data_IF_951630894807
#
_entry.id   IF_951630894807
#
_cell.length_a   1.000
_cell.length_b   1.000
_cell.length_c   1.000
_cell.angle_alpha   90.00
_cell.angle_beta   90.00
_cell.angle_gamma   90.00
#
_symmetry.space_group_name_H-M   'P 1'
#
loop_
_entity.id
_entity.type
_entity.pdbx_description
1 polymer ?
#
# COMPACT_ATOMS: atom_id res chain seq x y z
N UNK A 1 24.90 -21.57 73.94
CA UNK A 1 24.91 -20.73 72.76
C UNK A 1 24.38 -21.18 71.63
N UNK A 2 23.18 -20.20 71.85
CA UNK A 2 21.97 -19.86 70.98
C UNK A 2 22.50 -19.39 69.94
N UNK A 3 22.19 -19.57 68.67
CA UNK A 3 22.55 -18.88 67.34
C UNK A 3 21.38 -18.15 66.90
N UNK A 4 21.65 -16.75 67.15
CA UNK A 4 20.38 -15.73 66.51
C UNK A 4 19.54 -16.10 64.93
N UNK A 5 18.10 -16.43 65.24
CA UNK A 5 17.89 -16.45 63.94
C UNK A 5 17.83 -15.39 63.37
N UNK A 6 18.22 -14.94 62.00
CA UNK A 6 17.99 -13.81 60.93
C UNK A 6 17.34 -14.35 60.28
N UNK A 7 15.65 -13.54 60.86
CA UNK A 7 14.43 -13.17 60.36
C UNK A 7 14.33 -12.10 59.13
N UNK A 8 15.64 -11.96 58.37
CA UNK A 8 14.75 -10.49 57.39
C UNK A 8 13.85 -10.85 56.76
N UNK A 9 12.91 -10.05 56.98
CA UNK A 9 11.33 -10.05 56.42
C UNK A 9 11.53 -9.39 54.93
N UNK A 10 11.67 -10.21 54.20
CA UNK A 10 11.44 -9.29 52.72
C UNK A 10 10.44 -8.93 52.27
N UNK A 11 9.75 -7.65 52.12
CA UNK A 11 8.98 -7.54 51.54
C UNK A 11 9.23 -7.62 50.21
N UNK A 12 8.62 -8.59 48.83
CA UNK A 12 8.81 -8.50 47.88
C UNK A 12 6.97 -7.83 47.43
N UNK A 13 7.78 -6.49 47.09
CA UNK A 13 6.45 -5.75 46.30
C UNK A 13 6.37 -5.86 44.96
N UNK A 14 5.48 -6.73 44.37
CA UNK A 14 5.01 -7.37 43.53
C UNK A 14 4.23 -5.62 42.47
N UNK A 15 4.92 -4.99 42.02
CA UNK A 15 4.35 -3.71 41.58
C UNK A 15 3.64 -4.62 40.20
N UNK A 16 1.96 -4.34 39.87
CA UNK A 16 1.75 -5.09 39.18
C UNK A 16 1.44 -3.77 37.61
N UNK A 17 2.36 -4.00 37.21
CA UNK A 17 2.99 -3.81 35.45
C UNK A 17 1.52 -3.16 34.68
N UNK A 18 0.23 -4.41 34.58
CA UNK A 18 -0.80 -4.84 33.85
C UNK A 18 -1.25 -3.07 34.13
N UNK A 19 -1.04 -2.64 35.21
CA UNK A 19 -1.89 -0.94 35.44
C UNK A 19 -1.36 0.10 34.57
N UNK A 20 -0.36 0.31 33.93
CA UNK A 20 0.82 1.37 33.53
C UNK A 20 0.69 1.20 32.05
N UNK A 21 0.36 0.17 31.05
CA UNK A 21 0.10 0.25 29.62
C UNK A 21 -0.35 1.55 28.75
N UNK A 22 -0.49 2.81 29.84
CA UNK A 22 -0.54 3.97 28.46
C UNK A 22 0.51 4.58 28.11
N UNK A 23 1.48 3.83 28.03
CA UNK A 23 3.01 4.16 26.92
C UNK A 23 2.58 3.32 25.67
N UNK A 24 2.24 1.96 25.97
CA UNK A 24 2.02 1.12 25.28
C UNK A 24 0.73 1.77 23.90
N UNK A 25 -0.38 2.40 25.34
CA UNK A 25 -1.79 2.19 24.14
C UNK A 25 -1.38 3.73 23.54
N UNK A 26 -0.96 4.47 24.22
CA UNK A 26 -0.48 6.01 23.69
C UNK A 26 0.09 5.82 22.02
N UNK A 27 1.18 4.80 22.31
CA UNK A 27 1.85 4.66 20.60
C UNK A 27 1.11 3.70 20.06
N UNK A 28 0.37 2.95 20.46
CA UNK A 28 -0.91 2.21 19.46
C UNK A 28 -1.93 3.12 18.89
N UNK A 29 -2.53 4.28 19.68
CA UNK A 29 -2.76 5.61 19.18
C UNK A 29 -2.41 6.20 18.11
N UNK A 30 -1.18 6.50 18.47
CA UNK A 30 -0.14 7.32 17.48
C UNK A 30 -0.03 6.26 16.24
N UNK A 31 0.27 5.03 16.23
CA UNK A 31 0.48 4.33 15.59
C UNK A 31 -0.79 4.28 14.42
N UNK A 32 -2.52 3.95 14.87
CA UNK A 32 -3.26 4.55 14.04
C UNK A 32 -3.80 5.72 13.49
N UNK A 33 -3.41 6.93 14.20
CA UNK A 33 -3.38 7.98 13.53
C UNK A 33 -2.81 8.32 12.57
N UNK A 34 -1.42 7.62 12.08
CA UNK A 34 -0.26 7.86 11.43
C UNK A 34 -0.67 7.16 10.32
N UNK A 35 -1.30 5.44 10.63
CA UNK A 35 -2.02 5.28 9.24
C UNK A 35 -2.93 5.39 9.18
N UNK A 36 -3.96 5.95 9.88
CA UNK A 36 -4.80 7.06 9.46
C UNK A 36 -4.65 8.13 8.52
N UNK A 37 -3.43 9.07 8.63
CA UNK A 37 -2.86 10.06 7.98
C UNK A 37 -2.21 9.37 6.65
N UNK A 38 -1.39 8.73 6.51
CA UNK A 38 -1.22 7.81 5.66
C UNK A 38 -2.33 7.47 4.72
N UNK A 39 -3.23 7.06 4.93
CA UNK A 39 -4.19 6.37 4.05
C UNK A 39 -5.41 7.76 3.71
N UNK A 40 -5.40 8.70 4.22
CA UNK A 40 -6.39 10.24 3.87
C UNK A 40 -5.35 10.49 2.83
N UNK A 41 -3.45 11.00 3.23
CA UNK A 41 -2.73 11.80 2.25
C UNK A 41 -2.46 10.75 1.33
N UNK A 42 -2.77 9.32 0.80
CA UNK A 42 -2.21 8.51 0.42
C UNK A 42 -1.95 8.84 -1.34
N UNK A 43 -2.98 9.27 -1.96
CA UNK A 43 -2.84 9.19 -3.63
C UNK A 43 -2.00 10.63 -3.38
N UNK A 44 -2.20 11.59 -2.57
CA UNK A 44 -1.08 12.91 -3.01
C UNK A 44 0.41 12.36 -3.02
N UNK A 45 0.31 11.70 -1.79
CA UNK A 45 2.14 10.92 -1.65
C UNK A 45 2.76 10.00 -2.28
N UNK A 46 2.05 9.26 -3.17
CA UNK A 46 2.60 8.49 -4.47
C UNK A 46 2.75 9.25 -5.07
N UNK A 47 2.51 10.56 -5.53
CA UNK A 47 2.45 11.11 -6.53
C UNK A 47 3.75 12.10 -6.26
N UNK A 48 4.20 11.89 -5.41
CA UNK A 48 5.88 12.93 -5.03
C UNK A 48 6.67 12.82 -5.91
N UNK A 49 7.21 13.44 -6.78
CA UNK A 49 8.71 13.41 -7.41
C UNK A 49 9.64 13.32 -6.98
N UNK A 50 9.73 13.25 -5.73
CA UNK A 50 10.94 12.78 -4.46
C UNK A 50 11.29 11.26 -4.48
N UNK A 51 10.08 11.09 -4.48
CA UNK A 51 9.66 9.29 -4.75
C UNK A 51 10.03 8.36 -5.59
N UNK A 52 8.92 8.80 -7.32
CA UNK A 52 9.47 7.89 -8.28
C UNK A 52 10.97 8.52 -8.77
N UNK A 53 12.08 9.23 -8.54
CA UNK A 53 13.01 9.97 -9.11
C UNK A 53 14.03 8.98 -7.99
N UNK A 54 13.87 8.36 -7.04
CA UNK A 54 14.73 8.15 -5.58
C UNK A 54 14.71 6.70 -5.31
N UNK A 55 15.98 6.12 -4.94
CA UNK A 55 16.56 5.07 -4.73
C UNK A 55 16.30 4.63 -3.72
N UNK A 56 14.99 4.76 -3.10
CA UNK A 56 14.56 4.00 -1.88
C UNK A 56 14.79 4.49 -0.60
N UNK A 57 15.19 5.23 -0.57
CA UNK A 57 15.84 5.75 1.12
C UNK A 57 15.44 6.85 1.26
N UNK A 58 14.44 7.43 1.09
CA UNK A 58 13.80 8.55 1.54
C UNK A 58 12.42 8.49 2.52
N UNK A 59 12.65 9.02 3.84
CA UNK A 59 11.55 9.17 4.82
C UNK A 59 10.49 10.21 4.56
N UNK A 60 9.61 10.13 3.86
CA UNK A 60 8.21 10.78 4.25
C UNK A 60 7.91 11.40 4.81
N UNK A 61 7.61 12.95 5.14
CA UNK A 61 6.45 13.77 6.27
C UNK A 61 5.53 14.15 6.29
N UNK A 62 4.71 13.44 7.01
CA UNK A 62 3.46 13.47 6.89
C UNK A 62 2.86 14.38 8.50
N UNK A 63 2.05 15.77 8.07
CA UNK A 63 1.46 16.58 8.74
C UNK A 63 0.43 15.55 9.74
N UNK A 64 0.84 15.07 10.91
CA UNK A 64 -0.51 14.78 11.85
C UNK A 64 -0.91 15.48 12.65
N UNK A 65 -2.05 16.08 12.75
CA UNK A 65 -2.93 16.82 13.79
C UNK A 65 -2.47 15.85 14.93
N UNK A 66 -2.13 17.02 15.92
CA UNK A 66 -1.88 16.69 17.25
C UNK A 66 -2.81 17.15 18.10
N UNK A 67 -3.56 16.72 19.19
CA UNK A 67 -4.35 17.52 20.31
C UNK A 67 -3.68 17.78 21.21
N UNK A 68 -3.11 19.39 21.32
CA UNK A 68 -2.06 19.33 22.53
C UNK A 68 -2.77 19.04 24.49
N UNK A 69 -1.46 18.82 24.90
CA UNK A 69 -2.33 18.32 26.21
C UNK A 69 -2.98 19.62 26.70
N UNK A 70 -3.88 19.58 27.89
CA UNK A 70 -4.31 20.61 28.50
C UNK A 70 -3.06 21.06 29.36
N UNK A 71 -2.40 22.00 29.02
CA UNK A 71 -2.00 23.03 30.37
C UNK A 71 -2.67 23.87 31.36
N UNK A 72 -2.23 23.56 32.63
CA UNK A 72 -2.17 24.00 33.91
C UNK A 72 -1.63 25.33 33.44
N UNK A 73 -2.27 26.39 33.27
CA UNK A 73 -1.57 27.99 33.56
C UNK A 73 -2.29 28.66 35.18
N UNK A 74 -1.05 28.67 35.82
CA UNK A 74 -1.26 30.49 36.89
C UNK A 74 -1.89 31.08 36.10
N UNK A 75 -3.19 31.09 36.82
CA UNK A 75 -3.86 32.50 36.60
C UNK A 75 -2.84 33.66 37.75
N UNK A 76 -2.30 34.75 36.99
CA UNK A 76 -1.37 35.62 37.75
C UNK A 76 -2.49 36.65 38.45
N UNK A 77 -3.89 36.90 37.77
CA UNK A 77 -3.86 37.69 38.39
C UNK A 77 -4.85 37.42 40.18
N UNK A 78 -4.77 38.28 40.83
CA UNK A 78 -5.35 37.66 42.38
C UNK A 78 -6.98 37.39 42.30
N UNK A 79 -7.32 37.09 41.36
CA UNK A 79 -8.40 36.37 41.33
C UNK A 79 -8.76 34.91 42.05
N UNK A 80 -9.12 34.30 42.96
CA UNK A 80 -9.32 32.82 43.49
C UNK A 80 -10.64 32.18 42.64
N UNK A 81 -10.72 32.01 41.61
CA UNK A 81 -11.92 31.53 40.94
C UNK A 81 -11.05 30.48 39.67
N UNK A 82 -11.46 29.76 39.97
CA UNK A 82 -11.51 27.82 39.20
C UNK A 82 -12.18 28.39 37.98
N UNK A 83 -11.88 28.39 36.45
CA UNK A 83 -13.27 28.00 35.57
C UNK A 83 -13.82 27.13 35.42
N UNK A 84 -15.28 26.98 36.54
CA UNK A 84 -15.90 25.88 36.44
C UNK A 84 -17.36 25.81 35.52
N UNK A 85 -17.13 25.08 34.53
CA UNK A 85 -18.53 25.30 33.38
C UNK A 85 -19.79 24.65 34.04
N UNK A 86 -20.64 25.40 33.86
CA UNK A 86 -22.04 25.19 34.53
C UNK A 86 -22.62 23.89 34.11
N UNK A 87 -22.26 22.98 34.03
CA UNK A 87 -22.75 21.17 33.36
C UNK A 87 -23.00 20.57 32.15
N UNK A 88 -23.49 22.19 31.52
CA UNK A 88 -24.00 21.80 30.32
C UNK A 88 -23.07 22.07 29.36
N UNK A 89 -21.86 22.26 29.07
CA UNK A 89 -20.65 22.64 28.49
C UNK A 89 -20.35 21.22 27.27
N UNK A 90 -20.34 21.57 25.98
CA UNK A 90 -19.91 20.63 24.55
C UNK A 90 -18.69 21.21 24.49
N UNK A 91 -17.89 20.04 24.03
CA UNK A 91 -16.63 20.15 23.58
C UNK A 91 -16.47 20.95 22.70
N UNK A 92 -15.87 21.91 22.65
CA UNK A 92 -15.61 23.65 22.39
C UNK A 92 -16.29 25.06 22.92
N UNK A 93 -16.93 24.66 23.96
CA UNK A 93 -17.25 25.84 24.26
C UNK A 93 -16.13 26.58 25.35
N UNK A 94 -16.05 27.83 25.35
CA UNK A 94 -14.90 28.61 26.30
C UNK A 94 -15.62 29.07 27.09
N UNK A 95 -15.43 28.22 28.28
CA UNK A 95 -16.03 28.56 29.59
C UNK A 95 -16.11 30.31 30.19
N UNK A 96 -15.11 30.56 29.85
CA UNK A 96 -14.61 32.19 30.26
C UNK A 96 -13.56 32.65 29.04
N UNK A 97 -13.98 33.73 28.98
CA UNK A 97 -12.56 34.96 28.16
C UNK A 97 -12.54 35.91 28.93
N UNK A 98 -10.81 35.95 29.35
CA UNK A 98 -11.11 37.18 30.20
C UNK A 98 -10.94 39.09 29.54
N UNK A 99 -11.86 39.47 30.55
CA UNK A 99 -13.02 40.39 30.29
C UNK A 99 -11.73 41.54 30.19
N UNK A 100 -10.78 42.36 29.42
CA UNK A 100 -10.66 43.61 29.49
C UNK A 100 -11.96 44.11 28.42
N UNK A 101 -13.04 45.16 29.20
CA UNK A 101 -14.13 45.81 28.01
C UNK A 101 -13.05 47.16 27.51
N UNK A 102 -13.15 46.96 26.33
CA UNK A 102 -12.89 48.13 25.00
C UNK A 102 -13.48 48.02 23.78
N UNK A 103 -14.40 48.93 23.98
CA UNK A 103 -15.18 49.57 22.64
C UNK A 103 -14.84 48.20 21.16
N UNK A 104 -16.29 47.72 20.72
CA UNK A 104 -16.72 47.55 19.37
C UNK A 104 -16.43 48.71 18.34
N UNK A 105 -15.10 48.85 17.63
CA UNK A 105 -14.96 49.20 16.22
C UNK A 105 -15.73 49.15 15.18
N UNK A 106 -16.36 49.71 14.47
CA UNK A 106 -17.27 48.95 12.83
C UNK A 106 -16.20 48.35 12.14
N UNK A 107 -16.53 47.00 11.75
CA UNK A 107 -15.35 45.91 10.87
C UNK A 107 -14.96 46.45 9.56
N UNK A 108 -13.81 46.79 9.51
CA UNK A 108 -12.86 46.65 8.16
C UNK A 108 -12.23 45.66 7.64
N UNK A 109 -13.06 44.92 6.91
CA UNK A 109 -12.11 43.92 5.85
C UNK A 109 -11.75 42.60 6.08
N UNK A 110 -12.36 41.77 4.90
CA UNK A 110 -11.55 40.25 4.86
C UNK A 110 -10.14 40.48 4.98
N UNK A 111 -9.42 40.65 6.30
CA UNK A 111 -7.87 40.19 7.03
C UNK A 111 -8.26 38.35 7.36
N UNK A 112 -6.53 37.94 7.31
CA UNK A 112 -6.46 36.58 7.60
C UNK A 112 -6.74 36.42 9.23
N UNK A 113 -7.66 35.69 9.07
CA UNK A 113 -8.21 35.39 10.13
C UNK A 113 -7.58 35.31 11.60
N UNK A 114 -7.60 35.75 12.54
CA UNK A 114 -6.93 35.74 13.71
C UNK A 114 -7.10 34.61 14.73
N UNK A 115 -7.35 33.98 14.27
CA UNK A 115 -7.44 32.12 14.97
C UNK A 115 -6.04 31.54 14.17
N UNK A 116 -5.33 31.19 15.95
CA UNK A 116 -3.74 30.55 15.80
C UNK A 116 -4.33 29.49 15.03
N UNK A 117 -3.09 29.30 13.92
CA UNK A 117 -3.08 27.77 13.07
C UNK A 117 -3.13 27.03 14.09
N UNK A 118 -3.79 25.55 13.76
CA UNK A 118 -3.19 24.14 13.93
C UNK A 118 -1.87 23.98 14.21
N UNK A 119 -1.08 23.20 15.35
CA UNK A 119 -0.03 22.86 15.34
C UNK A 119 0.39 21.70 14.91
N UNK A 120 0.48 21.53 13.72
CA UNK A 120 0.59 20.02 12.95
C UNK A 120 2.19 19.25 13.49
N UNK A 121 2.15 17.95 13.58
CA UNK A 121 3.36 17.44 14.26
C UNK A 121 3.96 16.92 12.81
N UNK A 122 5.19 16.71 12.42
CA UNK A 122 5.78 15.72 10.96
C UNK A 122 6.15 14.41 12.11
N UNK A 123 5.55 13.56 11.10
CA UNK A 123 5.77 12.69 11.38
C UNK A 123 6.38 11.63 10.05
N UNK A 124 7.33 10.63 10.29
CA UNK A 124 8.83 10.11 9.10
C UNK A 124 8.05 9.26 8.64
N UNK A 125 7.62 9.08 7.91
CA UNK A 125 7.20 7.62 7.14
C UNK A 125 7.92 7.46 6.52
N UNK A 126 7.93 5.91 6.71
CA UNK A 126 8.69 5.70 5.34
C UNK A 126 8.31 4.88 4.36
N UNK A 127 9.06 4.46 3.10
CA UNK A 127 8.35 4.02 1.94
C UNK A 127 7.77 2.69 2.29
N UNK A 128 8.32 2.03 3.09
CA UNK A 128 7.71 0.81 3.05
C UNK A 128 6.11 0.24 3.57
N UNK A 129 6.28 1.49 4.32
CA UNK A 129 4.60 1.43 4.94
C UNK A 129 4.01 2.20 4.41
N UNK A 130 3.83 3.16 3.27
CA UNK A 130 3.72 3.68 2.09
C UNK A 130 2.98 2.35 0.74
N UNK A 131 4.19 1.85 0.68
CA UNK A 131 4.27 0.37 0.13
C UNK A 131 3.05 -0.47 0.72
N UNK A 132 3.42 -1.14 1.72
CA UNK A 132 2.44 -2.01 2.46
C UNK A 132 0.83 -1.52 2.21
N UNK A 133 0.42 0.08 2.72
CA UNK A 133 -0.41 0.46 2.79
C UNK A 133 -1.30 0.49 1.27
N UNK A 134 -0.73 0.71 0.23
CA UNK A 134 -1.00 0.93 -0.83
C UNK A 134 -1.29 -0.33 -1.61
N UNK A 135 -0.14 -1.59 -1.25
CA UNK A 135 -0.36 -3.12 -1.97
C UNK A 135 -1.31 -3.58 -1.20
N UNK A 136 -1.56 -3.78 -0.20
CA UNK A 136 -2.55 -3.95 0.25
C UNK A 136 -4.03 -4.42 -0.20
N UNK A 137 -4.59 -3.28 -0.81
CA UNK A 137 -5.41 -3.00 -1.56
C UNK A 137 -5.64 -3.27 -3.20
N UNK A 138 -4.45 -3.99 -3.85
CA UNK A 138 -4.16 -4.10 -5.00
C UNK A 138 -4.28 -6.04 -4.92
N UNK A 139 -4.89 -6.19 -6.08
CA UNK A 139 -4.73 -7.53 -6.86
C UNK A 139 -4.55 -7.81 -8.37
N UNK A 140 -3.96 -8.41 -8.93
CA UNK A 140 -4.00 -8.71 -10.42
C UNK A 140 -5.20 -9.38 -10.50
N UNK A 141 -6.07 -8.07 -11.42
CA UNK A 141 -7.95 -8.70 -11.88
C UNK A 141 -7.77 -10.29 -12.68
N UNK A 142 -8.79 -10.80 -12.59
CA UNK A 142 -8.62 -11.98 -13.87
C UNK A 142 -7.74 -12.76 -13.64
N UNK A 143 -7.09 -13.23 -12.23
CA UNK A 143 -6.06 -13.72 -12.48
C UNK A 143 -6.07 -15.78 -12.84
N UNK A 144 -6.28 -15.96 -13.75
CA UNK A 144 -6.87 -17.54 -14.02
C UNK A 144 -5.60 -18.69 -13.75
N UNK A 145 -5.74 -19.86 -13.11
CA UNK A 145 -5.24 -20.72 -12.83
C UNK A 145 -4.53 -21.38 -14.76
N UNK A 146 -3.26 -21.23 -14.85
CA UNK A 146 -2.74 -21.81 -16.07
C UNK A 146 -2.03 -22.96 -15.95
N UNK A 147 -1.87 -23.95 -17.32
CA UNK A 147 -1.18 -24.70 -16.70
C UNK A 147 -0.05 -25.09 -15.85
N UNK A 148 0.51 -25.82 -15.22
CA UNK A 148 0.90 -26.01 -13.90
C UNK A 148 2.36 -26.06 -14.65
N UNK A 149 3.15 -24.83 -15.40
CA UNK A 149 4.54 -25.43 -14.80
C UNK A 149 5.01 -25.96 -13.78
N UNK A 150 6.22 -26.82 -13.36
CA UNK A 150 6.11 -27.47 -12.04
C UNK A 150 6.71 -26.12 -11.24
N UNK A 151 6.38 -25.53 -10.84
CA UNK A 151 7.04 -24.29 -9.65
C UNK A 151 6.47 -24.76 -8.48
N UNK A 152 8.11 -24.94 -7.68
CA UNK A 152 8.38 -25.33 -6.77
C UNK A 152 8.64 -23.43 -6.02
N UNK A 153 7.38 -22.92 -5.70
CA UNK A 153 7.62 -21.80 -4.68
C UNK A 153 7.81 -22.95 -3.53
N UNK A 154 9.17 -22.72 -2.76
CA UNK A 154 9.07 -23.18 -1.15
C UNK A 154 8.60 -22.10 -0.06
N UNK A 155 7.10 -22.15 0.29
CA UNK A 155 7.21 -21.12 1.41
C UNK A 155 7.27 -21.92 2.59
N UNK A 156 8.01 -21.43 3.35
CA UNK A 156 7.88 -21.76 4.97
C UNK A 156 7.05 -21.69 6.04
N UNK A 157 6.10 -22.59 5.99
CA UNK A 157 5.20 -22.28 7.18
C UNK A 157 5.16 -23.09 8.15
N UNK A 158 5.42 -22.32 9.10
CA UNK A 158 5.71 -23.10 10.83
C UNK A 158 4.22 -23.43 11.48
N UNK A 159 3.91 -24.66 10.40
CA UNK A 159 2.80 -25.68 10.86
C UNK A 159 2.62 -26.74 11.58
N UNK A 160 3.46 -27.22 11.51
CA UNK A 160 4.10 -28.74 11.98
C UNK A 160 4.57 -28.58 13.44
N UNK A 161 3.86 -29.52 14.36
CA UNK A 161 4.76 -29.88 15.39
C UNK A 161 4.95 -31.22 15.77
N UNK A 162 6.44 -31.04 15.99
CA UNK A 162 7.16 -32.50 16.15
C UNK A 162 7.28 -32.51 17.06
N UNK A 163 8.11 -34.26 17.53
CA UNK A 163 7.92 -34.83 19.33
C UNK A 163 9.60 -34.38 19.17
N UNK A 164 10.34 -34.12 18.52
CA UNK A 164 12.16 -34.08 18.23
C UNK A 164 12.46 -33.28 17.31
N UNK A 165 13.19 -32.11 17.55
CA UNK A 165 13.49 -30.70 16.58
C UNK A 165 14.54 -30.43 17.37
N UNK A 166 14.80 -28.87 16.80
CA UNK A 166 16.17 -28.04 16.77
C UNK A 166 15.65 -27.33 18.54
N UNK A 167 16.26 -27.55 19.63
CA UNK A 167 15.82 -26.82 20.77
C UNK A 167 15.85 -25.43 20.68
N UNK A 168 16.13 -24.91 19.62
CA UNK A 168 15.84 -23.61 19.18
C UNK A 168 14.35 -23.26 18.88
N UNK A 169 13.49 -24.11 18.72
CA UNK A 169 11.86 -24.04 18.05
C UNK A 169 11.53 -25.11 19.17
N UNK A 170 11.39 -25.09 19.99
CA UNK A 170 10.68 -25.06 21.36
C UNK A 170 9.75 -24.76 21.51
N UNK A 171 8.14 -25.46 21.50
CA UNK A 171 6.93 -24.59 21.54
C UNK A 171 6.55 -24.90 23.01
N UNK A 172 6.86 -23.61 23.90
CA UNK A 172 6.97 -23.94 25.39
C UNK A 172 5.79 -24.07 26.22
N UNK A 173 4.63 -23.42 25.15
CA UNK A 173 3.34 -23.33 25.98
C UNK A 173 2.77 -25.04 25.34
N UNK A 174 3.19 -25.35 24.77
CA UNK A 174 2.44 -27.47 24.36
C UNK A 174 3.27 -27.60 24.86
N UNK A 175 4.63 -27.62 25.05
CA UNK A 175 6.00 -28.44 25.88
C UNK A 175 5.28 -28.45 27.40
N UNK A 176 5.07 -27.33 27.94
CA UNK A 176 4.06 -26.90 28.98
C UNK A 176 3.30 -27.62 29.36
N UNK A 177 1.99 -27.66 28.53
CA UNK A 177 0.88 -28.37 28.37
C UNK A 177 0.70 -29.62 28.27
N UNK A 178 1.93 -30.05 27.66
CA UNK A 178 2.00 -31.67 27.81
C UNK A 178 2.78 -32.43 28.89
N UNK A 179 3.51 -31.86 29.44
CA UNK A 179 4.25 -31.70 30.88
C UNK A 179 2.88 -31.76 31.54
N UNK A 180 2.00 -30.69 31.79
CA UNK A 180 0.93 -30.91 32.66
C UNK A 180 -0.19 -32.17 32.90
N UNK A 181 -0.23 -32.61 31.50
CA UNK A 181 -1.23 -33.23 31.06
C UNK A 181 -0.61 -34.66 31.48
N UNK A 182 0.16 -35.65 31.38
CA UNK A 182 0.70 -36.42 32.20
C UNK A 182 0.87 -36.59 33.17
N UNK A 183 1.02 -35.39 33.81
CA UNK A 183 1.55 -35.39 35.23
C UNK A 183 -0.05 -35.50 36.30
N UNK A 184 -1.00 -35.01 35.57
CA UNK A 184 -2.54 -34.77 36.00
C UNK A 184 -2.45 -36.50 35.44
N UNK A 185 -2.25 -36.94 35.26
CA UNK A 185 -2.68 -38.14 34.68
C UNK A 185 -2.18 -39.26 36.01
N UNK A 186 -0.97 -39.11 36.42
CA UNK A 186 -0.30 -39.50 37.23
C UNK A 186 -0.65 -39.19 38.93
N UNK A 187 -1.60 -38.09 38.74
CA UNK A 187 -2.56 -37.49 40.34
C UNK A 187 -1.33 -36.85 40.70
N UNK A 188 -0.73 -36.14 40.24
CA UNK A 188 0.31 -34.93 40.46
C UNK A 188 0.08 -33.76 39.41
N UNK A 189 -1.15 -33.15 39.60
CA UNK A 189 -1.29 -32.12 38.43
C UNK A 189 0.45 -30.85 38.51
N UNK A 190 0.87 -30.45 37.55
CA UNK A 190 1.97 -29.41 38.26
C UNK A 190 2.69 -29.83 36.69
N UNK A 191 3.33 -28.81 36.57
CA UNK A 191 4.52 -28.40 34.92
C UNK A 191 5.70 -28.76 34.99
N UNK A 192 6.16 -29.40 36.50
CA UNK A 192 7.49 -30.07 36.57
C UNK A 192 6.95 -31.37 37.28
N UNK A 193 7.90 -32.69 36.93
CA UNK A 193 8.97 -32.22 35.37
C UNK A 193 8.57 -32.54 34.67
N UNK A 194 9.42 -31.80 33.59
CA UNK A 194 9.13 -31.97 32.22
C UNK A 194 10.25 -32.84 31.26
N UNK A 195 9.60 -33.77 30.91
CA UNK A 195 10.50 -35.39 30.04
C UNK A 195 11.05 -35.13 28.88
N UNK A 196 11.58 -35.19 27.84
CA UNK A 196 12.02 -35.59 26.74
C UNK A 196 10.58 -35.51 25.72
N UNK A 197 10.20 -36.54 26.30
CA UNK A 197 8.68 -37.24 25.74
C UNK A 197 7.74 -36.22 25.61
N UNK A 198 7.63 -35.27 26.34
CA UNK A 198 6.88 -33.67 26.91
C UNK A 198 6.94 -32.69 25.82
N UNK A 199 8.16 -32.67 24.94
CA UNK A 199 9.14 -31.73 24.21
C UNK A 199 8.24 -31.56 22.38
N UNK A 200 7.76 -30.42 22.35
CA UNK A 200 7.02 -30.19 21.43
C UNK A 200 7.86 -29.19 20.26
N UNK A 201 8.06 -29.36 19.53
CA UNK A 201 9.41 -28.42 18.70
C UNK A 201 8.16 -27.73 17.37
N UNK A 202 8.00 -26.35 17.03
CA UNK A 202 7.54 -25.69 15.62
C UNK A 202 8.97 -26.42 14.97
N UNK A 203 7.77 -27.26 13.61
CA UNK A 203 8.64 -26.99 12.63
C UNK A 203 7.99 -26.44 11.29
N UNK A 204 8.83 -26.14 10.34
CA UNK A 204 8.19 -25.60 9.10
C UNK A 204 8.21 -26.91 8.11
N UNK A 205 7.23 -27.36 7.43
CA UNK A 205 6.74 -27.91 6.04
C UNK A 205 7.20 -27.06 4.58
N UNK A 206 7.72 -27.34 3.97
CA UNK A 206 7.61 -26.85 2.51
C UNK A 206 6.34 -27.02 2.38
N UNK A 207 5.87 -26.10 1.50
CA UNK A 207 4.99 -25.82 1.06
C UNK A 207 4.73 -25.85 -0.26
N UNK A 208 4.55 -26.55 -1.54
CA UNK A 208 4.76 -26.15 -2.78
C UNK A 208 3.09 -25.47 -2.88
N UNK A 209 3.44 -23.81 -3.38
CA UNK A 209 2.02 -23.31 -3.70
C UNK A 209 2.26 -23.01 -5.29
N UNK A 210 0.75 -23.74 -5.99
CA UNK A 210 1.49 -23.26 -7.65
C UNK A 210 0.75 -22.25 -7.70
N UNK A 211 1.80 -21.17 -7.81
CA UNK A 211 1.62 -19.46 -8.55
C UNK A 211 1.28 -20.13 -10.18
N UNK A 212 0.46 -18.99 -10.63
CA UNK A 212 0.56 -19.05 -12.10
C UNK A 212 1.31 -17.46 -12.46
N UNK A 213 1.95 -18.73 -13.83
CA UNK A 213 2.75 -17.21 -14.18
C UNK A 213 1.71 -15.96 -14.85
N UNK A 214 2.44 -15.04 -14.79
CA UNK A 214 1.61 -14.11 -15.50
C UNK A 214 2.89 -12.91 -16.05
N UNK A 215 3.11 -11.79 -16.88
CA UNK A 215 3.31 -11.01 -17.86
C UNK A 215 2.51 -9.89 -18.22
N UNK A 216 2.73 -8.69 -17.60
CA UNK A 216 2.11 -7.44 -17.57
C UNK A 216 3.40 -6.62 -18.66
N UNK A 217 3.13 -6.13 -19.69
CA UNK A 217 3.43 -5.67 -20.62
C UNK A 217 2.95 -4.16 -20.93
N UNK A 218 4.19 -3.39 -19.93
CA UNK A 218 3.92 -2.14 -19.96
C UNK A 218 4.14 -1.33 -21.07
N UNK A 219 3.47 -0.61 -21.59
CA UNK A 219 3.18 0.16 -22.86
C UNK A 219 3.26 1.68 -22.57
N UNK A 220 4.53 2.34 -23.06
CA UNK A 220 4.55 4.09 -22.71
C UNK A 220 4.92 4.57 -24.10
N UNK A 221 3.76 5.36 -24.13
CA UNK A 221 4.40 6.61 -25.41
C UNK A 221 5.23 7.34 -25.51
N UNK A 222 5.99 7.56 -25.93
CA UNK A 222 7.49 8.63 -25.72
C UNK A 222 7.48 9.82 -26.79
N UNK A 223 6.39 10.07 -27.65
CA UNK A 223 6.07 11.05 -28.70
C UNK A 223 6.69 12.36 -28.16
N UNK A 224 6.28 13.06 -28.92
CA UNK A 224 6.65 14.46 -28.53
C UNK A 224 5.49 15.04 -28.32
N UNK A 225 4.05 15.00 -28.24
CA UNK A 225 3.02 15.56 -27.79
C UNK A 225 3.09 15.27 -26.09
N UNK A 226 3.68 13.75 -25.63
CA UNK A 226 3.27 13.98 -24.31
C UNK A 226 4.86 14.39 -23.73
N UNK A 227 4.17 15.94 -23.06
CA UNK A 227 5.22 16.65 -21.97
C UNK A 227 5.39 16.51 -20.97
N UNK A 228 6.06 16.99 -20.11
CA UNK A 228 6.51 17.11 -18.81
C UNK A 228 5.33 16.41 -17.82
N UNK A 229 4.76 16.96 -17.60
CA UNK A 229 3.43 15.91 -16.62
C UNK A 229 3.02 14.64 -17.37
N UNK A 230 2.91 14.90 -18.60
CA UNK A 230 2.60 13.72 -19.02
C UNK A 230 3.06 12.52 -19.31
N UNK A 231 4.59 12.38 -19.25
CA UNK A 231 5.62 11.65 -18.80
C UNK A 231 5.61 11.30 -17.81
N UNK A 232 5.53 12.42 -16.86
CA UNK A 232 5.48 12.02 -15.16
C UNK A 232 4.45 11.36 -14.59
N UNK A 233 3.74 11.36 -14.86
CA UNK A 233 2.38 10.59 -14.59
C UNK A 233 2.58 9.49 -15.07
N UNK A 234 2.57 8.73 -15.99
CA UNK A 234 2.87 7.43 -16.82
C UNK A 234 4.20 7.00 -16.06
N UNK A 235 5.13 7.56 -15.63
CA UNK A 235 6.34 6.90 -15.23
C UNK A 235 6.12 6.87 -13.74
N UNK A 236 4.88 7.85 -12.85
CA UNK A 236 4.58 7.55 -11.56
C UNK A 236 3.88 6.03 -11.24
N UNK A 237 3.02 5.84 -12.64
CA UNK A 237 2.40 4.58 -12.59
C UNK A 237 3.22 3.50 -12.75
N UNK A 238 3.72 3.21 -14.08
CA UNK A 238 4.63 2.64 -14.04
C UNK A 238 5.80 1.95 -12.96
N UNK A 239 6.25 2.88 -12.35
CA UNK A 239 6.84 2.90 -10.99
C UNK A 239 6.57 1.96 -10.35
N UNK A 240 5.05 2.37 -9.74
CA UNK A 240 4.38 1.93 -8.74
C UNK A 240 3.94 0.68 -9.28
N UNK A 241 3.22 0.14 -10.00
CA UNK A 241 3.05 -1.04 -10.60
C UNK A 241 4.31 -1.98 -10.09
N UNK A 242 5.55 -1.17 -10.77
CA UNK A 242 6.70 -2.70 -10.59
C UNK A 242 6.73 -2.84 -9.25
N UNK A 243 6.71 -2.15 -8.31
CA UNK A 243 6.97 -2.45 -6.94
C UNK A 243 6.05 -3.04 -6.19
N UNK A 244 4.77 -3.05 -6.45
CA UNK A 244 3.66 -3.75 -6.34
C UNK A 244 3.67 -5.32 -6.96
N UNK A 245 4.26 -5.47 -8.48
CA UNK A 245 4.30 -7.00 -8.87
C UNK A 245 5.50 -7.55 -7.77
N UNK A 246 6.67 -6.76 -7.93
CA UNK A 246 7.72 -7.22 -7.65
C UNK A 246 7.22 -7.93 -5.79
N UNK A 247 6.90 -6.87 -5.30
CA UNK A 247 6.33 -7.38 -4.10
C UNK A 247 5.41 -8.02 -3.86
N UNK A 248 4.26 -8.36 -4.60
CA UNK A 248 3.40 -9.21 -4.13
C UNK A 248 3.39 -10.30 -4.98
N UNK A 249 4.22 -10.78 -6.07
CA UNK A 249 4.36 -11.99 -6.68
C UNK A 249 5.60 -12.06 -7.40
N UNK A 250 5.83 -13.48 -6.88
CA UNK A 250 7.35 -13.88 -7.02
C UNK A 250 7.52 -14.23 -9.10
N UNK A 251 6.40 -14.63 -9.55
CA UNK A 251 6.56 -14.86 -10.66
C UNK A 251 5.74 -14.52 -12.07
N UNK A 252 5.79 -12.79 -11.83
CA UNK A 252 4.92 -11.91 -12.31
C UNK A 252 6.58 -11.57 -13.42
N UNK A 253 6.60 -11.82 -14.78
CA UNK A 253 7.49 -10.90 -15.88
C UNK A 253 6.88 -9.48 -15.55
N UNK A 254 7.80 -8.62 -15.99
CA UNK A 254 7.43 -7.28 -16.73
C UNK A 254 8.21 -7.34 -17.99
N UNK A 255 7.36 -6.52 -18.47
CA UNK A 255 8.36 -6.32 -20.49
C UNK A 255 7.65 -4.74 -20.50
N UNK A 256 8.59 -4.30 -20.76
CA UNK A 256 8.77 -2.50 -21.00
C UNK A 256 8.62 -2.31 -22.35
N UNK A 257 7.86 -1.30 -23.00
CA UNK A 257 7.74 -1.79 -24.71
C UNK A 257 7.54 0.13 -25.10
N UNK A 258 8.59 0.68 -25.06
CA UNK A 258 8.18 2.48 -25.32
C UNK A 258 8.25 2.20 -27.41
N UNK A 259 7.09 3.60 -27.43
CA UNK A 259 6.97 3.52 -28.28
C UNK A 259 6.24 4.77 -29.11
N UNK A 260 6.93 4.98 -30.14
CA UNK A 260 6.63 6.99 -30.90
C UNK A 260 5.86 6.35 -32.01
N UNK A 261 6.58 6.74 -33.47
CA UNK A 261 6.54 6.12 -34.36
C UNK A 261 6.84 4.62 -34.90
N UNK A 262 7.93 4.09 -34.35
CA UNK A 262 8.16 2.83 -34.03
C UNK A 262 8.07 2.16 -32.61
N UNK A 263 7.81 1.05 -32.28
CA UNK A 263 7.75 0.41 -30.67
C UNK A 263 8.87 -0.69 -30.88
N UNK A 264 9.51 -0.13 -29.68
CA UNK A 264 10.65 -0.71 -29.26
C UNK A 264 10.52 -1.62 -27.87
N UNK A 265 11.00 -2.91 -27.61
CA UNK A 265 11.35 -3.38 -25.94
C UNK A 265 12.34 -2.90 -25.41
N UNK A 266 12.60 -2.25 -24.58
CA UNK A 266 13.60 -1.69 -23.38
C UNK A 266 13.71 -2.26 -22.17
N UNK A 267 14.95 -1.68 -21.45
CA UNK A 267 15.57 -1.64 -20.08
C UNK A 267 14.52 -1.48 -19.46
N UNK A 268 14.24 -1.30 -18.38
CA UNK A 268 13.61 -0.70 -17.04
C UNK A 268 14.17 0.53 -16.74
N UNK A 269 15.65 0.32 -17.09
CA UNK A 269 16.04 2.16 -17.09
C UNK A 269 16.01 3.19 -18.02
N UNK A 270 15.71 2.81 -19.67
CA UNK A 270 15.60 2.82 -20.48
C UNK A 270 14.54 3.29 -20.79
N UNK A 271 13.11 2.84 -19.93
CA UNK A 271 11.93 3.46 -20.44
C UNK A 271 11.89 4.35 -19.03
N UNK A 272 12.21 4.55 -17.78
CA UNK A 272 12.22 5.57 -17.44
C UNK A 272 12.80 6.80 -17.43
N UNK A 273 13.89 6.76 -18.13
CA UNK A 273 15.07 7.96 -18.32
C UNK A 273 15.28 8.63 -19.20
N UNK A 274 14.92 7.54 -20.86
CA UNK A 274 15.15 7.99 -22.12
C UNK A 274 13.89 9.07 -22.89
N UNK A 275 14.44 10.26 -23.71
CA UNK A 275 13.39 11.18 -24.03
C UNK A 275 13.39 11.07 -25.35
N UNK A 276 12.61 11.04 -25.61
CA UNK A 276 12.57 10.55 -27.24
C UNK A 276 10.99 11.89 -27.59
N UNK A 277 11.71 12.35 -29.10
CA UNK A 277 10.69 13.42 -29.81
C UNK A 277 10.48 12.30 -31.10
N UNK A 278 8.84 13.35 -31.37
CA UNK A 278 8.20 12.49 -33.01
C UNK A 278 7.10 12.22 -32.72
N UNK A 279 6.35 12.12 -33.66
CA UNK A 279 5.05 11.71 -33.82
C UNK A 279 4.64 10.08 -33.59
N UNK A 280 2.97 9.78 -33.61
CA UNK A 280 2.65 8.83 -32.36
C UNK A 280 1.63 8.16 -33.69
N UNK A 281 2.19 6.46 -33.49
CA UNK A 281 1.43 5.46 -34.02
C UNK A 281 1.67 4.66 -33.37
N UNK A 282 0.64 4.47 -32.45
CA UNK A 282 0.10 3.80 -31.41
C UNK A 282 0.02 2.08 -31.81
N UNK A 283 -0.53 1.95 -33.43
CA UNK A 283 -0.68 0.60 -33.62
C UNK A 283 1.15 -0.42 -33.88
N UNK A 284 1.87 0.22 -34.06
CA UNK A 284 3.22 -0.24 -33.70
C UNK A 284 3.47 -0.88 -32.20
N UNK A 285 3.03 -0.46 -31.04
CA UNK A 285 3.13 -0.63 -29.98
C UNK A 285 2.09 -2.16 -29.55
N UNK A 286 1.03 -2.27 -30.04
CA UNK A 286 0.48 -3.54 -30.07
C UNK A 286 0.55 -4.29 -30.88
N UNK A 287 1.00 -4.01 -32.00
CA UNK A 287 1.91 -5.42 -33.09
C UNK A 287 3.23 -5.75 -32.41
N UNK A 288 4.45 -4.84 -31.73
CA UNK A 288 5.03 -5.14 -30.68
C UNK A 288 4.76 -5.78 -29.58
N UNK A 289 3.77 -6.05 -29.03
CA UNK A 289 3.33 -6.41 -27.86
C UNK A 289 2.45 -8.20 -28.29
N UNK A 290 2.05 -8.02 -29.56
CA UNK A 290 1.59 -9.24 -30.11
C UNK A 290 2.57 -10.20 -30.33
N UNK A 291 3.88 -9.83 -31.28
CA UNK A 291 5.01 -9.95 -31.67
C UNK A 291 5.55 -11.16 -30.20
N UNK A 292 5.73 -10.52 -28.91
CA UNK A 292 6.39 -10.47 -28.02
C UNK A 292 5.59 -11.58 -27.10
N UNK A 293 4.18 -12.06 -27.48
CA UNK A 293 3.12 -12.70 -27.06
C UNK A 293 3.80 -14.11 -27.80
N UNK A 294 3.72 -14.07 -28.88
CA UNK A 294 3.99 -15.39 -29.91
C UNK A 294 5.50 -15.79 -29.91
N UNK A 295 6.37 -14.76 -29.40
CA UNK A 295 7.74 -15.33 -29.61
C UNK A 295 7.79 -15.96 -27.96
N UNK A 296 7.93 -15.17 -26.75
CA UNK A 296 7.84 -15.40 -25.67
C UNK A 296 6.70 -16.14 -24.60
N UNK A 297 5.55 -15.69 -24.69
CA UNK A 297 4.71 -15.70 -23.53
C UNK A 297 3.29 -16.52 -24.25
N UNK A 298 3.20 -17.87 -23.96
CA UNK A 298 2.05 -18.38 -24.20
C UNK A 298 1.20 -18.17 -23.76
N UNK A 299 -0.25 -17.60 -24.20
CA UNK A 299 -1.48 -17.45 -23.47
C UNK A 299 -2.24 -18.63 -22.52
N UNK A 300 -1.73 -19.86 -23.35
CA UNK A 300 -2.44 -21.11 -22.39
C UNK A 300 -1.39 -21.16 -21.14
N UNK A 301 0.03 -20.67 -20.70
CA UNK A 301 0.78 -20.63 -19.56
C UNK A 301 1.09 -19.91 -18.74
N UNK A 302 0.77 -18.41 -19.80
CA UNK A 302 0.57 -17.21 -18.65
C UNK A 302 -0.49 -16.49 -19.26
N UNK A 303 -0.81 -15.24 -18.06
CA UNK A 303 -1.69 -14.57 -17.33
C UNK A 303 -1.72 -13.66 -18.40
N UNK A 304 -1.80 -12.73 -19.43
CA UNK A 304 -1.24 -11.74 -20.18
C UNK A 304 -2.19 -9.75 -19.78
N UNK A 305 -0.98 -9.27 -19.55
CA UNK A 305 -1.63 -8.19 -18.81
C UNK A 305 -1.04 -7.02 -19.48
N UNK A 306 -1.40 -6.12 -20.86
CA UNK A 306 -1.55 -5.18 -21.36
C UNK A 306 -1.40 -3.92 -20.79
N UNK A 307 -0.62 -3.14 -20.73
CA UNK A 307 -1.13 -1.71 -19.56
C UNK A 307 -0.73 -0.30 -20.90
N UNK A 308 -1.36 0.70 -21.51
CA UNK A 308 -0.97 1.21 -22.43
C UNK A 308 -0.87 2.65 -21.89
N UNK A 309 0.03 3.36 -21.68
CA UNK A 309 -0.52 4.80 -21.41
C UNK A 309 0.08 6.20 -22.35
N UNK A 310 -0.91 7.10 -22.53
CA UNK A 310 -0.64 8.12 -23.39
C UNK A 310 -1.40 9.37 -23.52
N UNK A 311 -1.03 10.17 -24.10
CA UNK A 311 -2.03 11.59 -24.00
C UNK A 311 -2.95 11.51 -24.58
N UNK A 312 -3.60 10.88 -25.59
CA UNK A 312 -4.88 10.76 -26.21
C UNK A 312 -4.55 10.63 -27.64
N UNK A 313 -3.13 11.21 -28.17
CA UNK A 313 -2.91 11.61 -29.79
C UNK A 313 -2.19 10.97 -30.51
N UNK A 314 -2.89 10.59 -31.62
CA UNK A 314 -2.59 9.08 -32.77
C UNK A 314 -3.00 9.54 -34.18
N UNK A 315 -1.91 9.43 -34.75
CA UNK A 315 -2.71 9.54 -36.62
C UNK A 315 -3.81 8.97 -36.72
N UNK A 316 -4.90 10.01 -37.51
CA UNK A 316 -5.89 9.63 -37.77
C UNK A 316 -5.88 7.74 -38.20
N UNK A 317 -5.17 7.86 -39.36
CA UNK A 317 -5.10 6.99 -40.36
C UNK A 317 -4.53 5.80 -39.50
N UNK A 318 -3.99 5.71 -38.32
CA UNK A 318 -3.80 4.35 -37.78
C UNK A 318 -4.91 4.28 -36.79
N UNK A 319 -5.93 4.82 -36.66
CA UNK A 319 -6.85 4.27 -35.85
C UNK A 319 -7.73 3.00 -35.95
N UNK A 320 -7.73 2.83 -36.83
CA UNK A 320 -8.81 2.07 -37.22
C UNK A 320 -8.12 0.87 -37.03
N UNK A 321 -6.89 0.92 -37.71
CA UNK A 321 -5.70 -0.71 -37.25
C UNK A 321 -5.64 -0.69 -35.79
N UNK A 322 -5.47 0.12 -34.86
CA UNK A 322 -5.30 0.25 -33.94
C UNK A 322 -6.34 -0.29 -32.72
N UNK A 323 -7.47 0.35 -33.26
CA UNK A 323 -8.61 -1.25 -32.68
C UNK A 323 -8.64 -2.09 -33.07
N UNK A 324 -8.40 -2.79 -34.39
CA UNK A 324 -8.32 -4.39 -34.59
C UNK A 324 -6.97 -4.95 -34.12
N UNK A 325 -5.89 -4.26 -33.38
CA UNK A 325 -4.87 -4.91 -32.58
C UNK A 325 -5.01 -5.06 -31.61
N UNK A 326 -5.92 -4.10 -30.69
CA UNK A 326 -6.43 -4.09 -29.71
C UNK A 326 -7.52 -5.21 -29.27
N UNK A 327 -8.20 -5.20 -30.20
CA UNK A 327 -9.19 -6.47 -30.16
C UNK A 327 -8.23 -8.00 -29.91
N UNK A 328 -7.44 -7.87 -31.27
CA UNK A 328 -6.94 -9.08 -31.53
C UNK A 328 -5.51 -9.23 -30.20
N UNK A 329 -5.41 -8.47 -29.49
CA UNK A 329 -4.75 -8.30 -28.12
C UNK A 329 -5.68 -8.68 -26.78
N UNK A 330 -6.65 -8.14 -26.61
CA UNK A 330 -7.88 -8.71 -25.83
C UNK A 330 -8.10 -9.78 -25.86
N UNK A 331 -7.70 -10.73 -27.08
CA UNK A 331 -8.16 -12.47 -26.98
C UNK A 331 -7.34 -13.25 -26.61
N UNK A 332 -6.45 -12.79 -26.43
CA UNK A 332 -4.80 -13.28 -25.80
C UNK A 332 -4.69 -12.99 -24.68
N UNK A 333 -5.05 -11.92 -23.71
CA UNK A 333 -4.88 -11.24 -22.41
C UNK A 333 -6.22 -11.66 -21.69
N UNK A 334 -5.75 -11.40 -20.47
CA UNK A 334 -6.82 -11.49 -19.31
C UNK A 334 -7.50 -10.07 -19.26
N UNK A 335 -6.69 -9.01 -19.34
CA UNK A 335 -7.31 -7.82 -19.62
C UNK A 335 -5.96 -6.92 -20.09
N UNK A 336 -7.21 -5.61 -20.79
CA UNK A 336 -6.54 -4.45 -21.46
C UNK A 336 -6.38 -3.51 -20.66
N UNK A 337 -5.44 -2.74 -20.32
CA UNK A 337 -5.59 -1.14 -19.48
C UNK A 337 -4.91 -0.34 -20.49
N UNK A 338 -6.01 0.94 -20.59
CA UNK A 338 -5.59 2.12 -21.18
C UNK A 338 -5.77 3.17 -20.24
N UNK A 339 -4.62 4.27 -19.80
CA UNK A 339 -4.40 5.11 -19.24
C UNK A 339 -4.18 6.13 -20.31
N UNK A 340 -5.38 7.49 -20.00
CA UNK A 340 -5.34 8.46 -20.71
C UNK A 340 -4.72 9.60 -20.04
N UNK A 341 -3.73 10.42 -20.42
CA UNK A 341 -3.06 11.30 -19.60
C UNK A 341 -3.51 12.42 -19.86
N UNK A 342 -4.55 13.36 -19.34
CA UNK A 342 -5.10 14.39 -20.32
C UNK A 342 -5.36 15.74 -19.42
N UNK A 343 -4.48 16.50 -18.69
CA UNK A 343 -4.86 17.33 -17.75
C UNK A 343 -6.04 18.53 -18.55
N UNK A 344 -5.83 18.52 -19.53
CA UNK A 344 -6.77 19.84 -20.50
C UNK A 344 -8.21 19.50 -21.08
N UNK A 345 -8.14 18.23 -20.92
CA UNK A 345 -9.46 17.53 -21.45
C UNK A 345 -9.62 17.89 -22.92
N UNK A 346 -8.20 17.53 -23.34
CA UNK A 346 -8.25 18.04 -24.57
C UNK A 346 -8.57 16.68 -25.41
N UNK A 347 -9.32 16.76 -27.10
CA UNK A 347 -10.33 16.06 -28.04
C UNK A 347 -9.11 14.33 -28.00
N UNK A 348 -9.15 13.60 -27.52
CA UNK A 348 -8.14 12.10 -28.04
C UNK A 348 -8.93 11.70 -28.94
N UNK A 349 -8.27 11.55 -30.01
CA UNK A 349 -8.43 10.61 -31.41
C UNK A 349 -8.68 8.90 -30.68
N UNK A 350 -7.82 9.25 -30.05
CA UNK A 350 -7.23 7.26 -29.54
C UNK A 350 -8.89 7.29 -29.08
N UNK A 351 -9.73 7.60 -27.61
CA UNK A 351 -10.44 7.52 -27.15
C UNK A 351 -11.77 7.50 -27.41
N UNK A 352 -11.84 8.40 -28.70
CA UNK A 352 -13.12 8.29 -29.70
C UNK A 352 -13.19 7.21 -30.77
N UNK A 353 -11.73 6.78 -31.23
CA UNK A 353 -11.45 5.21 -31.52
C UNK A 353 -11.91 4.13 -31.01
N UNK A 354 -12.00 4.14 -28.99
CA UNK A 354 -11.63 2.88 -28.44
C UNK A 354 -13.57 3.12 -28.02
N UNK A 355 -14.09 3.92 -27.77
CA UNK A 355 -15.58 4.20 -27.51
C UNK A 355 -16.34 3.74 -27.92
N UNK A 356 -16.21 2.71 -28.83
CA UNK A 356 -17.19 1.63 -29.52
C UNK A 356 -16.45 -0.01 -29.13
N UNK A 357 -15.52 0.00 -28.50
CA UNK A 357 -15.20 -1.26 -28.00
C UNK A 357 -16.29 -1.90 -26.41
N UNK A 358 -16.58 -2.58 -26.99
CA UNK A 358 -17.94 -3.36 -25.70
C UNK A 358 -17.44 -4.09 -25.24
N UNK A 359 -15.98 -4.55 -25.04
CA UNK A 359 -15.61 -5.97 -23.99
C UNK A 359 -15.21 -5.39 -23.02
N UNK A 360 -15.68 -6.35 -22.08
CA UNK A 360 -15.65 -6.53 -20.19
C UNK A 360 -13.87 -6.58 -20.12
N UNK A 361 -13.27 -6.84 -20.51
CA UNK A 361 -11.73 -7.03 -20.45
C UNK A 361 -11.02 -5.32 -20.75
N UNK A 362 -11.62 -4.77 -21.44
CA UNK A 362 -10.81 -3.37 -21.64
C UNK A 362 -11.30 -2.16 -20.63
N UNK A 363 -10.37 -1.57 -20.13
CA UNK A 363 -10.29 -0.98 -19.00
C UNK A 363 -9.75 0.54 -19.03
N UNK A 364 -10.16 1.59 -19.32
CA UNK A 364 -9.55 2.97 -19.06
C UNK A 364 -9.90 3.67 -18.06
N UNK A 365 -9.19 4.65 -17.53
CA UNK A 365 -8.65 5.44 -16.65
C UNK A 365 -8.38 6.86 -17.33
N UNK A 366 -8.89 7.98 -17.43
CA UNK A 366 -8.39 9.42 -17.25
C UNK A 366 -7.80 10.14 -16.37
N UNK A 367 -6.17 10.41 -16.31
CA UNK A 367 -5.64 11.09 -15.60
C UNK A 367 -5.38 12.41 -15.49
N UNK A 368 -5.59 13.34 -14.73
CA UNK A 368 -6.41 14.65 -15.08
C UNK A 368 -5.39 15.38 -13.52
N UNK A 369 -5.08 14.40 -12.33
CA UNK A 369 -4.53 14.77 -11.68
C UNK A 369 -3.77 14.24 -11.00
N UNK A 370 -2.99 14.90 -10.02
CA UNK A 370 -1.74 13.77 -9.55
C UNK A 370 -2.62 13.08 -9.19
N UNK A 371 -3.49 13.24 -8.11
CA UNK A 371 -4.13 11.97 -7.00
C UNK A 371 -4.71 10.52 -7.95
N UNK A 372 -4.73 11.20 -9.52
CA UNK A 372 -5.77 9.91 -10.52
C UNK A 372 -4.59 8.63 -10.64
N UNK A 373 -2.87 8.94 -10.45
CA UNK A 373 -2.13 7.44 -10.49
C UNK A 373 -2.67 6.69 -9.05
N UNK A 374 -3.08 7.38 -8.01
CA UNK A 374 -3.44 6.29 -6.87
C UNK A 374 -4.84 5.26 -7.61
N UNK A 375 -5.68 6.39 -8.05
CA UNK A 375 -7.30 5.85 -8.35
C UNK A 375 -7.21 5.01 -9.59
N UNK A 376 -5.99 5.32 -10.50
CA UNK A 376 -5.85 4.55 -11.98
C UNK A 376 -5.35 3.22 -11.23
N UNK A 377 -3.91 3.30 -10.56
CA UNK A 377 -3.95 2.03 -10.06
C UNK A 377 -5.15 0.79 -9.23
N UNK A 378 -5.88 1.43 -8.40
CA UNK A 378 -7.23 1.10 -7.63
C UNK A 378 -7.69 0.37 -8.45
N UNK A 379 -8.24 1.49 -9.39
CA UNK A 379 -9.21 1.19 -10.56
C UNK A 379 -9.00 -0.36 -11.61
N UNK A 380 -7.62 -0.63 -11.61
CA UNK A 380 -7.11 -1.50 -12.60
C UNK A 380 -6.92 -2.62 -12.27
N UNK A 381 -6.04 -2.53 -10.62
CA UNK A 381 -5.41 -3.96 -10.04
C UNK A 381 -6.64 -3.75 -8.96
N UNK A 382 -7.88 -3.34 -9.29
CA UNK A 382 -9.23 -3.90 -7.60
C UNK A 382 -9.12 -5.45 -7.70
N UNK A 383 -8.77 -5.31 -6.47
CA UNK A 383 -9.68 -6.94 -5.79
C UNK A 383 -10.86 -6.73 -6.12
N UNK A 384 -11.06 -7.77 -7.33
CA UNK A 384 -12.48 -8.48 -6.96
C UNK A 384 -12.51 -9.84 -5.81
N UNK A 385 -14.00 -8.73 -5.49
CA UNK A 385 -14.41 -10.28 -4.42
C UNK A 385 -15.18 -10.70 -5.17
N UNK A 386 -14.60 -11.78 -5.29
CA UNK A 386 -14.47 -13.36 -5.81
C UNK A 386 -16.03 -14.00 -5.09
N UNK A 387 -16.85 -13.26 -4.95
CA UNK A 387 -18.06 -14.28 -4.33
C UNK A 387 -18.57 -15.26 -5.75
N UNK A 388 -17.85 -16.36 -5.42
CA UNK A 388 -18.02 -17.71 -5.60
C UNK A 388 -17.06 -18.33 -4.99
N UNK A 389 -18.09 -18.68 -3.91
CA UNK A 389 -18.18 -20.14 -3.31
C UNK A 389 -18.12 -21.32 -4.50
N UNK A 390 -17.05 -21.93 -4.61
CA UNK A 390 -17.07 -23.28 -5.04
C UNK A 390 -17.84 -24.03 -3.90
N UNK A 391 -18.36 -24.93 -3.95
CA UNK A 391 -18.55 -25.12 -3.22
C UNK A 391 -18.55 -26.82 -3.11
#
# INVERSE_FOLDING_TARGET
MTKPENNHQFVISQEDWSLHRKGHDDQQRHQEKVQEAIKNNLPDLITEENIVMSNGREVVKIPIRSLDEYKIRYNYDKNKHVGQGNGDSQVGDVVARDGSGGQKGPGKGQGAGDQAGEDYFEAEVSLMELEEALFKQLELPNLKRKEQDQIVVENIEFNDIRKTGLMGNIDKKRTMMSAFKRNAMNNKPGFYPIYPEDLKFKTWNEVTKPESKAVVLAMMDTSGSMGLWEKYMARSFFFWMTRFLRTKYETVEIEFIAHHTEAKVVSEEDFFSKGESGGTICSSVYRKALELIDDKYDPNRFNIYPFHFSDGDNLTSDNARCVKLVEELMEVSNMFGYGEVNQYNRHSTLMSAYKNISNEKFRHYLLRQKADVFNAMTSFFRKEENGKMYA
#
